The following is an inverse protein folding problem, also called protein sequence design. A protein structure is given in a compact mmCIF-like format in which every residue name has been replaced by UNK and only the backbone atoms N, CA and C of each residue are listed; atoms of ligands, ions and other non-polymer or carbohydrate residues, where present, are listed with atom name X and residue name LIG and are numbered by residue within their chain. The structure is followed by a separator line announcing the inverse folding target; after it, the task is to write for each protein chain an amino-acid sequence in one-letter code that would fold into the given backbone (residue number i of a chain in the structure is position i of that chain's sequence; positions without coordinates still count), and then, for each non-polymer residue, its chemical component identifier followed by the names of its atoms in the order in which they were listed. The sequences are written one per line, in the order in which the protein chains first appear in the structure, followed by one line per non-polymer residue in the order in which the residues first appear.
data_IF_720397073445
#
_entry.id   IF_720397073445
#
_cell.length_a   1.000
_cell.length_b   1.000
_cell.length_c   1.000
_cell.angle_alpha   90.00
_cell.angle_beta   90.00
_cell.angle_gamma   90.00
#
_symmetry.space_group_name_H-M   'P 1'
#
loop_
_entity.id
_entity.type
_entity.pdbx_description
1 polymer ?
#
# COMPACT_ATOMS: atom_id res chain seq x y z
N UNK A 1 -17.10 -24.45 -21.51
CA UNK A 1 -18.48 -23.67 -22.90
C UNK A 1 -18.71 -22.85 -22.86
N UNK A 2 -18.67 -21.77 -23.83
CA UNK A 2 -19.34 -20.44 -23.14
C UNK A 2 -20.76 -20.80 -23.44
N UNK A 3 -21.59 -19.48 -22.31
CA UNK A 3 -23.02 -19.18 -22.39
C UNK A 3 -23.74 -19.18 -23.73
N UNK A 4 -24.58 -20.07 -23.78
CA UNK A 4 -25.75 -20.05 -24.89
C UNK A 4 -26.34 -18.56 -24.58
N UNK A 5 -27.10 -18.26 -26.10
CA UNK A 5 -27.42 -16.96 -26.05
C UNK A 5 -29.32 -17.30 -24.81
N UNK A 6 -29.69 -18.68 -25.69
CA UNK A 6 -30.78 -18.35 -24.81
C UNK A 6 -30.74 -18.24 -22.92
N UNK A 7 -29.38 -18.78 -22.68
CA UNK A 7 -28.68 -18.97 -21.48
C UNK A 7 -28.54 -17.29 -20.29
N UNK A 8 -28.34 -16.19 -21.48
CA UNK A 8 -28.07 -14.96 -21.75
C UNK A 8 -29.18 -13.90 -21.93
N UNK A 9 -30.22 -14.33 -22.33
CA UNK A 9 -31.44 -14.00 -22.37
C UNK A 9 -32.78 -14.30 -21.61
N UNK A 10 -32.60 -15.22 -20.77
CA UNK A 10 -32.95 -15.44 -19.52
C UNK A 10 -32.67 -15.09 -18.05
N UNK A 11 -30.90 -15.08 -18.33
CA UNK A 11 -30.45 -14.03 -17.03
C UNK A 11 -30.89 -12.21 -17.03
N UNK A 12 -30.81 -11.83 -18.62
CA UNK A 12 -31.04 -10.92 -18.59
C UNK A 12 -32.57 -10.12 -18.02
N UNK A 13 -33.83 -11.40 -18.71
CA UNK A 13 -35.48 -11.41 -18.09
C UNK A 13 -35.29 -10.86 -16.83
N UNK A 14 -34.80 -12.66 -15.81
CA UNK A 14 -34.20 -12.61 -14.71
C UNK A 14 -34.20 -11.37 -13.97
N UNK A 15 -32.82 -10.94 -14.33
CA UNK A 15 -32.13 -9.62 -13.90
C UNK A 15 -33.33 -8.66 -13.94
N UNK A 16 -33.73 -8.38 -15.00
CA UNK A 16 -35.00 -6.97 -15.12
C UNK A 16 -35.95 -6.97 -14.33
N UNK A 17 -36.11 -8.47 -13.42
CA UNK A 17 -37.38 -8.60 -12.46
C UNK A 17 -36.71 -8.14 -10.88
N UNK A 18 -35.60 -8.17 -10.67
CA UNK A 18 -35.06 -7.66 -9.06
C UNK A 18 -35.26 -6.46 -9.39
N UNK A 19 -35.99 -6.21 -8.38
CA UNK A 19 -36.06 -4.11 -7.50
C UNK A 19 -35.12 -4.40 -6.53
N UNK A 20 -34.50 -3.22 -6.28
CA UNK A 20 -34.65 -2.83 -5.03
C UNK A 20 -35.44 -1.94 -4.32
N UNK A 21 -36.04 -2.39 -3.01
CA UNK A 21 -37.33 -1.34 -2.33
C UNK A 21 -36.05 -0.21 -1.26
N UNK A 22 -35.26 -0.75 -0.94
CA UNK A 22 -34.73 0.09 0.15
C UNK A 22 -33.03 -0.35 0.33
N UNK A 23 -32.48 0.99 0.33
CA UNK A 23 -30.48 0.49 0.96
C UNK A 23 -30.62 1.86 1.25
N UNK A 24 -30.16 1.74 2.90
CA UNK A 24 -30.15 3.02 3.98
C UNK A 24 -29.10 2.50 4.66
N UNK A 25 -28.10 3.50 4.56
CA UNK A 25 -26.77 3.77 6.02
C UNK A 25 -27.18 4.38 7.04
N UNK A 26 -27.01 4.10 8.24
CA UNK A 26 -27.65 4.76 9.17
C UNK A 26 -26.23 4.39 10.43
N UNK A 27 -25.56 5.42 10.68
CA UNK A 27 -25.60 6.55 10.16
C UNK A 27 -25.22 6.68 8.98
N UNK A 28 -25.43 7.99 7.84
CA UNK A 28 -24.53 7.80 6.49
C UNK A 28 -22.92 8.49 6.68
N UNK A 29 -23.29 9.12 8.23
CA UNK A 29 -21.98 9.69 8.01
C UNK A 29 -21.06 9.38 9.51
N UNK A 30 -19.73 8.87 9.74
CA UNK A 30 -19.42 8.48 10.71
C UNK A 30 -17.79 9.00 10.74
N UNK A 31 -17.71 8.79 12.20
CA UNK A 31 -15.85 9.10 12.80
C UNK A 31 -14.75 8.53 12.84
N UNK A 32 -13.86 8.74 12.03
CA UNK A 32 -12.46 7.75 11.98
C UNK A 32 -12.87 7.20 14.05
N UNK A 33 -12.17 5.51 13.97
CA UNK A 33 -12.04 4.86 15.12
C UNK A 33 -13.22 5.18 15.98
N UNK A 34 -14.28 5.49 15.90
CA UNK A 34 -15.66 5.60 16.70
C UNK A 34 -16.94 4.58 15.82
N UNK A 35 -17.88 5.53 15.87
CA UNK A 35 -19.32 4.85 15.43
C UNK A 35 -18.97 3.52 14.20
N UNK A 36 -19.70 2.34 14.14
CA UNK A 36 -20.34 1.85 12.47
C UNK A 36 -21.35 2.51 12.10
N UNK A 37 -21.56 2.31 10.84
CA UNK A 37 -22.87 2.41 10.41
C UNK A 37 -23.61 1.03 9.79
N UNK A 38 -24.77 1.24 10.22
CA UNK A 38 -25.52 -0.14 9.75
C UNK A 38 -25.83 0.16 8.44
N UNK A 39 -25.53 -0.56 7.39
CA UNK A 39 -25.93 -0.72 5.91
C UNK A 39 -27.37 -1.18 6.25
N UNK A 40 -28.39 -1.35 5.72
CA UNK A 40 -29.45 -2.04 5.50
C UNK A 40 -30.58 -2.33 4.03
N UNK A 41 -30.86 -3.23 4.08
CA UNK A 41 -31.46 -3.57 2.44
C UNK A 41 -32.40 -4.41 2.25
N UNK A 42 -33.32 -4.27 1.71
CA UNK A 42 -34.33 -4.95 1.12
C UNK A 42 -34.83 -4.82 -0.54
N UNK A 43 -34.71 -6.20 -0.88
CA UNK A 43 -34.74 -6.31 -2.55
C UNK A 43 -36.14 -7.50 -2.72
N UNK A 44 -36.44 -7.05 -3.48
CA UNK A 44 -37.82 -7.69 -4.17
C UNK A 44 -37.03 -8.80 -5.51
N UNK A 45 -37.59 -9.94 -5.54
CA UNK A 45 -37.73 -10.83 -6.28
C UNK A 45 -38.14 -12.22 -6.59
N UNK A 46 -38.63 -12.84 -7.56
CA UNK A 46 -39.18 -13.59 -7.80
C UNK A 46 -38.65 -15.10 -6.69
N UNK A 47 -39.64 -15.93 -6.84
CA UNK A 47 -39.56 -16.87 -6.02
C UNK A 47 -38.88 -17.60 -7.26
N UNK A 48 -37.27 -18.87 -6.85
CA UNK A 48 -36.81 -19.38 -7.79
C UNK A 48 -36.25 -18.91 -8.85
N UNK A 49 -35.99 -17.51 -8.74
CA UNK A 49 -34.95 -16.69 -9.49
C UNK A 49 -33.18 -16.72 -9.71
N UNK A 50 -32.64 -17.23 -10.62
CA UNK A 50 -31.74 -17.87 -10.76
C UNK A 50 -31.17 -16.75 -10.20
N UNK A 51 -30.98 -15.47 -10.42
CA UNK A 51 -30.33 -14.05 -9.53
C UNK A 51 -29.62 -14.15 -8.08
N UNK A 52 -27.91 -14.24 -8.16
CA UNK A 52 -27.41 -13.83 -6.83
C UNK A 52 -26.97 -12.57 -7.03
N UNK A 53 -27.33 -12.58 -5.45
CA UNK A 53 -26.99 -10.81 -5.06
C UNK A 53 -25.55 -10.63 -4.05
N UNK A 54 -24.84 -9.68 -4.30
CA UNK A 54 -23.57 -9.50 -3.65
C UNK A 54 -23.32 -7.88 -2.98
N UNK A 55 -22.93 -7.87 -2.29
CA UNK A 55 -22.67 -6.74 -1.48
C UNK A 55 -20.88 -6.78 -1.15
N UNK A 56 -20.44 -5.67 -2.12
CA UNK A 56 -18.89 -5.49 -2.33
C UNK A 56 -18.41 -7.04 -2.22
N UNK A 57 -18.82 -7.76 -3.44
CA UNK A 57 -18.29 -9.27 -3.34
C UNK A 57 -18.99 -10.44 -2.52
N UNK A 58 -19.10 -10.55 -2.08
CA UNK A 58 -19.71 -10.63 -0.70
C UNK A 58 -21.41 -11.30 -1.24
N UNK A 59 -21.72 -12.31 -1.28
CA UNK A 59 -23.18 -12.83 -1.54
C UNK A 59 -24.02 -12.59 -0.18
N UNK A 60 -24.83 -11.84 -0.36
CA UNK A 60 -25.96 -11.66 0.16
C UNK A 60 -28.12 -12.04 0.17
N UNK A 61 -28.39 -11.99 1.44
CA UNK A 61 -29.76 -11.82 0.73
C UNK A 61 -30.76 -10.96 0.66
N UNK A 62 -31.92 -11.39 0.33
CA UNK A 62 -32.74 -10.20 -0.10
C UNK A 62 -32.93 -9.37 0.69
N UNK A 63 -33.30 -9.33 2.27
CA UNK A 63 -33.07 -8.66 3.17
C UNK A 63 -31.69 -9.15 4.05
N UNK A 64 -31.46 -7.95 4.67
CA UNK A 64 -29.84 -8.31 5.27
C UNK A 64 -30.02 -6.59 6.06
N UNK A 65 -28.82 -6.78 6.87
CA UNK A 65 -28.38 -5.94 7.73
C UNK A 65 -26.60 -6.16 7.23
N UNK A 66 -25.72 -4.84 7.76
CA UNK A 66 -24.25 -5.25 7.96
C UNK A 66 -23.75 -4.03 8.25
N UNK A 67 -23.05 -4.21 9.78
CA UNK A 67 -22.42 -2.89 9.86
C UNK A 67 -21.29 -2.95 9.21
N UNK A 68 -21.04 -1.80 9.61
CA UNK A 68 -19.27 -1.30 8.60
C UNK A 68 -18.63 -0.29 9.03
N UNK A 69 -17.02 -0.19 8.95
CA UNK A 69 -16.76 0.90 9.28
C UNK A 69 -15.66 1.06 8.80
N UNK A 70 -16.07 2.04 7.54
CA UNK A 70 -15.02 2.19 6.42
C UNK A 70 -14.12 3.29 7.03
N UNK A 71 -12.82 3.06 6.84
CA UNK A 71 -11.76 3.88 7.02
C UNK A 71 -11.41 4.75 6.09
N UNK A 72 -12.34 4.97 4.85
CA UNK A 72 -12.28 6.05 4.18
C UNK A 72 -14.00 6.43 3.90
N UNK A 73 -14.51 7.86 3.01
CA UNK A 73 -15.64 7.41 2.74
C UNK A 73 -16.10 6.81 0.82
N UNK A 74 -16.97 5.84 1.51
CA UNK A 74 -17.06 4.42 0.65
C UNK A 74 -18.51 4.09 0.65
N UNK A 75 -18.30 4.04 -0.87
CA UNK A 75 -19.34 4.00 -1.55
C UNK A 75 -20.02 2.15 -1.78
N UNK A 76 -20.91 1.97 -1.08
CA UNK A 76 -21.49 0.29 -1.09
C UNK A 76 -22.65 0.39 -2.23
N UNK A 77 -22.22 -1.15 -2.86
CA UNK A 77 -22.99 -1.19 -4.18
C UNK A 77 -23.56 -2.38 -3.77
N UNK A 78 -25.18 -2.91 -4.09
CA UNK A 78 -25.51 -3.89 -4.24
C UNK A 78 -25.67 -4.65 -5.63
N UNK A 79 -25.29 -5.76 -5.87
CA UNK A 79 -25.14 -5.82 -7.41
C UNK A 79 -25.48 -7.36 -7.48
N UNK A 80 -26.67 -7.20 -8.61
CA UNK A 80 -27.00 -8.57 -9.02
C UNK A 80 -26.46 -9.22 -10.02
N UNK A 81 -26.11 -10.70 -10.27
CA UNK A 81 -25.79 -11.17 -10.78
C UNK A 81 -26.45 -12.34 -11.24
N UNK A 82 -26.16 -13.27 -12.98
CA UNK A 82 -26.87 -14.44 -13.47
C UNK A 82 -26.03 -14.48 -14.61
N UNK A 83 -25.70 -15.81 -14.59
CA UNK A 83 -24.72 -16.40 -15.92
C UNK A 83 -23.81 -15.30 -15.44
N UNK A 84 -23.89 -14.79 -17.10
CA UNK A 84 -22.35 -14.01 -17.33
C UNK A 84 -22.56 -12.35 -17.10
N UNK A 85 -24.02 -12.25 -17.20
CA UNK A 85 -24.48 -10.72 -16.81
C UNK A 85 -24.83 -10.50 -15.59
N UNK A 86 -24.55 -9.01 -15.42
CA UNK A 86 -24.41 -8.00 -14.01
C UNK A 86 -25.00 -6.97 -14.45
N UNK A 87 -26.12 -6.68 -12.98
CA UNK A 87 -26.40 -5.15 -12.66
C UNK A 87 -26.57 -4.83 -11.24
N UNK A 88 -26.23 -3.25 -11.16
CA UNK A 88 -26.33 -2.82 -10.01
C UNK A 88 -27.39 -1.91 -9.57
N UNK A 89 -28.04 -2.99 -8.66
CA UNK A 89 -29.43 -2.42 -7.60
C UNK A 89 -29.66 -1.37 -7.41
N UNK A 90 -28.34 -0.29 -7.02
CA UNK A 90 -27.73 0.56 -6.18
C UNK A 90 -26.88 0.59 -5.27
N UNK A 91 -26.82 2.12 -4.12
CA UNK A 91 -25.81 2.56 -3.97
C UNK A 91 -26.22 3.17 -2.55
N UNK A 92 -25.27 3.20 -1.55
CA UNK A 92 -25.46 3.90 -0.73
C UNK A 92 -23.80 4.17 -0.11
N UNK A 93 -23.47 5.56 0.20
CA UNK A 93 -22.16 6.14 0.51
C UNK A 93 -22.31 5.99 2.13
N UNK A 94 -21.23 5.82 2.45
CA UNK A 94 -20.93 6.23 3.99
C UNK A 94 -19.64 7.20 3.96
N UNK A 95 -20.24 8.67 4.56
CA UNK A 95 -19.03 9.32 4.41
C UNK A 95 -18.17 8.87 5.73
N UNK A 96 -17.07 9.69 5.55
CA UNK A 96 -15.93 9.38 6.74
C UNK A 96 -15.70 10.88 6.94
N UNK A 97 -16.36 11.40 8.08
CA UNK A 97 -15.81 12.78 8.55
C UNK A 97 -14.75 13.18 9.00
N UNK A 98 -13.73 13.29 8.76
CA UNK A 98 -12.46 14.00 9.46
C UNK A 98 -12.21 15.37 9.48
N UNK A 99 -13.13 16.27 9.65
CA UNK A 99 -13.07 17.52 10.12
C UNK A 99 -12.66 18.22 11.45
N UNK A 100 -12.25 16.64 12.10
CA UNK A 100 -11.88 17.02 13.83
C UNK A 100 -10.61 16.33 13.49
N UNK A 101 -9.97 15.93 12.66
CA UNK A 101 -8.75 15.11 12.43
C UNK A 101 -7.30 16.50 11.78
N UNK A 102 -6.32 16.07 12.54
CA UNK A 102 -4.96 16.78 12.85
C UNK A 102 -4.24 16.28 11.67
N UNK A 103 -3.66 17.52 10.54
CA UNK A 103 -2.68 16.57 9.28
C UNK A 103 -1.54 17.57 9.67
N UNK A 104 -0.14 16.47 9.51
CA UNK A 104 0.97 16.91 9.70
C UNK A 104 1.78 15.82 9.07
N UNK A 105 3.02 17.10 8.17
CA UNK A 105 4.09 16.00 7.36
C UNK A 105 5.60 16.53 7.88
N UNK A 106 6.36 15.34 6.99
CA UNK A 106 7.37 14.67 7.17
C UNK A 106 8.21 15.73 5.68
N UNK A 107 8.79 16.61 5.80
CA UNK A 107 9.59 17.07 4.61
C UNK A 107 10.46 16.17 4.41
N UNK A 108 10.80 15.93 2.96
CA UNK A 108 11.83 14.97 2.20
C UNK A 108 13.26 15.55 2.60
N UNK A 109 13.77 16.85 2.59
CA UNK A 109 14.97 16.94 3.37
C UNK A 109 15.09 16.29 5.12
N UNK A 110 14.56 15.88 5.88
CA UNK A 110 14.11 15.57 6.90
C UNK A 110 14.67 14.09 6.92
N UNK A 111 13.83 13.45 6.04
CA UNK A 111 13.73 11.67 5.08
C UNK A 111 15.23 11.49 4.45
N UNK A 112 15.79 12.95 3.64
CA UNK A 112 17.27 12.89 2.92
C UNK A 112 18.25 12.48 4.54
N UNK A 113 17.95 13.70 5.36
CA UNK A 113 19.14 13.85 6.23
C UNK A 113 19.32 12.21 7.26
N UNK A 114 17.78 11.75 7.48
CA UNK A 114 17.75 10.63 8.19
C UNK A 114 18.92 9.52 7.43
N UNK A 115 18.33 9.06 6.09
CA UNK A 115 18.68 7.88 5.69
C UNK A 115 19.90 7.89 5.28
N UNK A 116 20.44 9.62 4.71
CA UNK A 116 22.21 9.29 4.52
C UNK A 116 22.98 9.25 5.75
N UNK A 117 22.43 9.82 7.11
CA UNK A 117 23.15 9.04 8.49
C UNK A 117 23.13 7.85 8.63
N UNK A 118 21.92 7.36 8.22
CA UNK A 118 22.41 5.53 8.26
C UNK A 118 22.66 5.15 7.95
N UNK A 119 23.18 5.29 6.05
CA UNK A 119 23.61 4.66 5.40
C UNK A 119 25.12 5.06 5.23
N UNK A 120 25.46 6.53 6.06
CA UNK A 120 26.82 6.27 6.56
C UNK A 120 27.13 5.74 7.49
N UNK A 121 26.76 5.49 8.88
CA UNK A 121 26.58 4.58 9.54
C UNK A 121 26.62 3.11 9.39
N UNK A 122 26.44 2.60 8.22
CA UNK A 122 25.80 1.15 7.58
C UNK A 122 26.91 0.44 7.24
N UNK A 123 27.70 1.89 5.92
CA UNK A 123 28.36 1.81 4.71
C UNK A 123 29.49 2.39 5.57
N UNK A 124 30.58 1.73 6.17
CA UNK A 124 32.21 2.86 6.80
C UNK A 124 32.90 2.68 5.43
N UNK A 125 33.85 3.46 5.27
CA UNK A 125 34.86 3.50 3.74
C UNK A 125 35.86 2.45 3.82
N UNK A 126 35.78 1.47 4.74
CA UNK A 126 37.10 0.40 4.63
C UNK A 126 36.23 -1.17 4.97
N UNK A 127 34.67 -0.99 4.47
CA UNK A 127 34.07 -1.73 4.15
C UNK A 127 34.43 -2.47 2.67
N UNK A 128 34.17 -3.46 2.64
CA UNK A 128 33.85 -4.93 1.05
C UNK A 128 32.93 -3.80 0.24
N UNK A 129 32.25 -2.94 0.80
CA UNK A 129 31.15 -1.86 -0.19
C UNK A 129 31.16 -0.79 0.60
N UNK A 130 31.62 0.26 -0.51
CA UNK A 130 31.47 1.99 0.03
C UNK A 130 30.72 2.38 -0.98
N UNK A 131 30.30 3.65 -0.33
CA UNK A 131 29.23 5.04 -1.30
C UNK A 131 30.38 5.47 -2.46
N UNK A 132 30.15 5.20 -3.18
CA UNK A 132 30.59 6.07 -4.51
C UNK A 132 30.02 7.81 -4.67
N UNK A 133 29.03 7.91 -4.41
CA UNK A 133 28.11 9.33 -4.09
C UNK A 133 27.05 8.53 -3.14
N UNK A 134 26.89 10.14 -2.20
CA UNK A 134 26.06 10.12 -1.09
C UNK A 134 24.83 9.84 -1.78
N UNK A 135 24.04 8.59 -0.75
CA UNK A 135 22.45 8.56 -1.09
C UNK A 135 21.58 9.62 -1.36
N UNK A 136 21.32 9.52 -2.37
CA UNK A 136 19.87 10.16 -2.72
C UNK A 136 18.58 9.68 -2.22
N UNK A 137 17.59 10.46 -1.77
CA UNK A 137 15.88 10.49 -1.52
C UNK A 137 15.31 11.01 -2.08
N UNK A 138 14.24 10.15 -2.66
CA UNK A 138 13.30 10.93 -3.10
C UNK A 138 11.34 10.61 -2.99
N UNK A 139 11.31 11.45 -2.65
CA UNK A 139 9.25 11.31 -1.83
C UNK A 139 8.58 11.30 -2.83
N UNK A 140 7.95 10.70 -3.22
CA UNK A 140 6.94 10.99 -4.60
C UNK A 140 5.26 10.39 -3.86
N UNK A 141 4.41 10.17 -4.80
CA UNK A 141 2.89 9.54 -4.82
C UNK A 141 2.72 8.26 -4.49
N UNK A 142 3.86 7.30 -4.97
CA UNK A 142 4.04 6.13 -4.83
C UNK A 142 5.16 5.58 -3.85
N UNK A 143 5.27 6.48 -2.99
CA UNK A 143 6.26 5.98 -2.16
C UNK A 143 7.83 7.04 -1.82
N UNK A 144 8.67 6.22 -1.50
CA UNK A 144 9.96 6.86 -0.99
C UNK A 144 11.49 5.99 -1.51
N UNK A 145 12.00 6.44 -2.73
CA UNK A 145 12.75 6.03 -3.15
C UNK A 145 13.97 6.75 -2.75
N UNK A 146 14.75 5.54 -2.55
CA UNK A 146 16.28 5.74 -2.09
C UNK A 146 17.05 5.01 -3.18
N UNK A 147 17.84 5.77 -3.41
CA UNK A 147 19.11 5.15 -4.74
C UNK A 147 20.53 5.29 -4.06
N UNK A 148 20.80 4.29 -3.84
CA UNK A 148 22.39 4.19 -3.44
C UNK A 148 23.26 3.58 -4.71
N UNK A 149 24.47 4.23 -4.46
CA UNK A 149 25.30 3.98 -5.76
C UNK A 149 26.61 3.42 -4.92
N UNK A 150 26.89 2.51 -4.96
CA UNK A 150 27.71 1.61 -4.43
C UNK A 150 29.08 1.28 -5.11
N UNK A 151 30.16 0.90 -4.94
CA UNK A 151 31.13 0.20 -5.00
C UNK A 151 31.50 -1.32 -4.43
N UNK A 152 31.65 -2.38 -4.99
CA UNK A 152 33.08 -3.66 -4.13
C UNK A 152 33.78 -3.43 -4.18
N UNK A 153 34.78 -3.88 -3.39
CA UNK A 153 36.15 -4.00 -2.93
C UNK A 153 36.48 -5.91 -2.83
N UNK A 154 36.72 -6.31 -4.36
CA UNK A 154 37.21 -7.72 -4.51
C UNK A 154 38.33 -7.76 -4.23
N UNK A 155 39.12 -8.55 -3.27
CA UNK A 155 40.12 -9.13 -3.66
C UNK A 155 41.08 -9.59 -4.99
N UNK A 156 41.99 -8.76 -4.99
CA UNK A 156 42.69 -9.56 -6.31
C UNK A 156 41.51 -9.55 -7.71
N UNK A 157 40.75 -8.60 -7.96
CA UNK A 157 39.76 -8.62 -8.85
C UNK A 157 39.28 -7.40 -9.38
N UNK A 158 38.48 -7.19 -10.20
CA UNK A 158 37.85 -5.21 -10.71
C UNK A 158 37.04 -5.46 -9.57
N UNK A 159 36.90 -4.32 -9.04
CA UNK A 159 35.76 -3.52 -8.20
C UNK A 159 34.54 -3.20 -9.26
N UNK A 160 33.52 -3.53 -9.27
CA UNK A 160 31.85 -3.36 -10.09
C UNK A 160 31.11 -2.44 -9.16
N UNK A 161 30.51 -1.67 -9.85
CA UNK A 161 30.22 -0.56 -9.57
C UNK A 161 28.22 -1.26 -8.90
N UNK A 162 27.95 -1.01 -7.95
CA UNK A 162 26.55 -1.36 -7.93
C UNK A 162 25.17 -0.66 -7.52
N UNK A 163 24.54 -0.23 -8.20
CA UNK A 163 23.20 0.55 -8.31
C UNK A 163 21.88 -0.36 -7.58
N UNK A 164 22.15 0.34 -6.64
CA UNK A 164 20.82 -0.05 -5.62
C UNK A 164 19.99 0.70 -5.79
N UNK A 165 18.07 0.31 -6.35
CA UNK A 165 17.59 1.28 -5.79
C UNK A 165 16.00 0.46 -5.12
N UNK A 166 15.77 1.10 -3.91
CA UNK A 166 15.10 0.85 -2.99
C UNK A 166 13.42 1.55 -3.24
N UNK A 167 12.33 1.07 -3.08
CA UNK A 167 11.40 1.90 -3.16
C UNK A 167 10.40 1.34 -2.13
N UNK A 168 10.19 2.57 -0.95
CA UNK A 168 9.37 2.19 0.16
C UNK A 168 7.81 2.52 0.37
N UNK A 169 7.04 1.92 0.42
CA UNK A 169 5.32 2.35 0.66
C UNK A 169 5.12 2.49 2.22
N UNK A 170 4.06 3.71 2.18
CA UNK A 170 4.00 3.81 3.83
C UNK A 170 2.38 3.53 3.85
N UNK A 171 1.87 2.63 4.67
CA UNK A 171 0.64 2.69 5.15
C UNK A 171 0.25 2.45 6.67
N UNK A 172 -1.34 2.28 7.04
CA UNK A 172 -1.95 2.23 8.61
C UNK A 172 -1.98 0.85 8.42
N UNK A 173 -1.52 0.00 9.54
CA UNK A 173 -2.12 -0.76 9.60
C UNK A 173 -2.57 -1.01 11.72
N UNK A 174 -3.86 -1.34 11.99
CA UNK A 174 -4.13 -0.93 13.08
C UNK A 174 -3.78 0.32 13.84
N UNK A 175 -4.07 1.20 13.21
CA UNK A 175 -3.26 2.51 13.60
C UNK A 175 -2.06 2.92 14.16
N UNK A 176 -1.09 1.75 13.51
CA UNK A 176 0.31 2.14 13.51
C UNK A 176 0.98 2.19 11.91
N UNK A 177 2.01 3.10 12.01
CA UNK A 177 2.51 3.42 10.81
C UNK A 177 3.45 1.80 10.33
N UNK A 178 3.35 1.75 9.34
CA UNK A 178 3.93 0.51 8.67
C UNK A 178 4.58 0.78 7.41
N UNK A 179 5.81 0.73 7.31
CA UNK A 179 6.71 0.54 6.01
C UNK A 179 6.75 -0.35 5.47
N UNK A 180 6.57 -0.84 4.49
CA UNK A 180 7.11 -1.98 3.16
C UNK A 180 7.95 -1.43 2.26
N UNK A 181 8.57 -2.40 1.46
CA UNK A 181 9.44 -2.35 0.48
C UNK A 181 8.47 -2.76 -0.65
N UNK A 182 8.40 -2.18 -1.68
CA UNK A 182 7.46 -2.09 -2.77
C UNK A 182 7.95 -2.84 -3.92
N UNK A 183 9.92 -2.44 -4.21
CA UNK A 183 10.45 -2.62 -5.38
C UNK A 183 11.81 -2.52 -4.75
N UNK A 184 12.63 -3.53 -5.27
CA UNK A 184 13.96 -3.64 -4.89
C UNK A 184 14.90 -4.10 -6.63
N UNK A 185 15.61 -2.56 -6.84
CA UNK A 185 16.40 -2.92 -8.13
C UNK A 185 17.78 -3.37 -7.81
N UNK A 186 18.53 -4.34 -8.27
CA UNK A 186 20.23 -3.78 -8.28
C UNK A 186 20.60 -4.07 -9.76
N UNK A 187 21.24 -3.45 -9.93
CA UNK A 187 22.38 -3.40 -11.15
C UNK A 187 23.69 -3.36 -10.91
N UNK A 188 24.33 -4.70 -11.57
CA UNK A 188 25.75 -4.43 -11.44
C UNK A 188 26.73 -4.32 -12.68
N UNK A 189 27.50 -3.21 -12.62
CA UNK A 189 28.30 -2.84 -14.15
C UNK A 189 30.07 -3.02 -13.46
N UNK A 190 30.24 -3.79 -14.68
CA UNK A 190 32.12 -3.78 -14.44
C UNK A 190 32.77 -2.98 -14.91
N UNK A 191 34.11 -2.89 -14.74
CA UNK A 191 34.74 -1.58 -15.84
C UNK A 191 34.61 -2.03 -17.15
N UNK A 192 35.12 -1.13 -17.71
CA UNK A 192 35.28 -1.91 -19.51
C UNK A 192 36.07 -2.86 -19.54
N UNK A 193 37.16 -2.61 -19.27
CA UNK A 193 38.35 -3.78 -19.81
C UNK A 193 37.77 -5.14 -19.32
N UNK A 194 37.02 -5.52 -18.19
CA UNK A 194 36.32 -6.65 -18.02
C UNK A 194 35.41 -6.82 -19.07
N UNK A 195 35.71 -7.85 -19.88
CA UNK A 195 35.01 -8.65 -20.71
C UNK A 195 34.18 -9.56 -20.44
N UNK A 196 34.61 -10.93 -19.33
CA UNK A 196 33.83 -11.67 -19.26
C UNK A 196 34.70 -12.31 -17.43
N UNK A 197 33.31 -11.97 -17.02
CA UNK A 197 32.83 -12.39 -15.17
C UNK A 197 33.09 -14.00 -14.85
N UNK A 198 33.78 -14.39 -14.35
CA UNK A 198 33.76 -15.64 -14.23
C UNK A 198 32.49 -16.06 -13.28
N UNK A 199 31.83 -17.39 -13.46
CA UNK A 199 31.11 -17.65 -12.19
C UNK A 199 31.36 -17.74 -10.63
N UNK A 200 32.37 -17.93 -10.30
CA UNK A 200 32.72 -17.37 -8.89
C UNK A 200 32.99 -15.82 -8.66
N UNK A 201 32.96 -15.28 -9.33
CA UNK A 201 33.13 -13.42 -8.85
C UNK A 201 31.64 -13.33 -9.16
N UNK A 202 30.55 -13.67 -9.50
CA UNK A 202 29.18 -13.86 -10.08
C UNK A 202 28.31 -13.88 -8.36
N UNK A 203 29.13 -15.01 -7.69
CA UNK A 203 28.91 -15.81 -6.38
C UNK A 203 29.20 -14.69 -5.22
N UNK A 204 30.33 -14.31 -5.11
CA UNK A 204 30.76 -13.13 -4.25
C UNK A 204 30.29 -12.45 -4.45
N UNK A 205 29.37 -11.10 -5.57
CA UNK A 205 28.99 -10.16 -5.33
C UNK A 205 27.36 -10.18 -5.59
N UNK A 206 26.68 -11.51 -5.74
CA UNK A 206 25.24 -12.27 -5.26
C UNK A 206 25.34 -12.32 -3.29
N UNK A 207 26.34 -12.54 -3.10
CA UNK A 207 26.57 -12.66 -1.93
C UNK A 207 26.82 -11.22 -0.88
N UNK A 208 27.59 -10.69 -1.67
CA UNK A 208 27.89 -8.81 -0.88
C UNK A 208 25.94 -8.16 -1.32
N UNK A 209 25.03 -8.46 -2.57
CA UNK A 209 24.34 -7.93 -2.49
C UNK A 209 23.60 -8.69 -1.36
N UNK A 210 23.17 -10.01 -1.70
CA UNK A 210 22.43 -10.76 -0.16
C UNK A 210 22.71 -9.91 1.32
N UNK A 211 23.79 -10.18 1.76
CA UNK A 211 23.99 -10.15 3.39
C UNK A 211 24.26 -8.48 3.29
N UNK A 212 24.50 -8.09 2.73
CA UNK A 212 24.95 -6.55 3.18
C UNK A 212 23.88 -5.48 2.62
N UNK A 213 23.37 -5.71 1.43
CA UNK A 213 22.35 -4.89 1.03
C UNK A 213 21.20 -5.40 1.88
N UNK A 214 20.54 -6.99 0.87
CA UNK A 214 19.33 -6.96 1.83
C UNK A 214 18.91 -7.88 2.98
N UNK A 215 20.22 -7.95 3.98
CA UNK A 215 19.88 -8.24 5.45
C UNK A 215 20.25 -7.60 6.48
N UNK A 216 21.66 -6.50 5.97
CA UNK A 216 21.89 -5.08 6.83
C UNK A 216 21.54 -4.14 6.57
N UNK A 217 21.74 -3.34 5.32
CA UNK A 217 20.65 -2.05 4.67
C UNK A 217 19.58 -1.62 4.58
N UNK A 218 18.44 -2.69 3.94
CA UNK A 218 17.03 -2.78 4.01
C UNK A 218 16.80 -2.79 4.73
N UNK A 219 16.47 -3.92 5.28
CA UNK A 219 15.91 -3.60 7.62
C UNK A 219 16.56 -2.69 8.17
N UNK A 220 17.53 -2.10 8.14
CA UNK A 220 17.87 -0.85 8.83
C UNK A 220 17.40 0.28 8.31
N UNK A 221 17.26 0.50 6.71
CA UNK A 221 16.42 1.34 6.12
C UNK A 221 14.93 1.57 6.65
N UNK A 222 14.31 0.34 6.81
CA UNK A 222 12.69 0.43 6.71
C UNK A 222 12.90 0.53 8.30
N UNK A 223 13.42 0.05 9.37
CA UNK A 223 13.07 0.55 10.84
C UNK A 223 13.61 2.01 10.60
N UNK A 224 14.47 2.92 10.32
CA UNK A 224 14.55 3.89 10.43
C UNK A 224 13.45 4.70 10.19
N UNK A 225 13.01 4.38 8.65
CA UNK A 225 11.82 5.19 8.26
C UNK A 225 10.85 4.97 9.05
N UNK A 226 10.19 4.01 9.58
CA UNK A 226 9.24 3.61 10.67
C UNK A 226 9.75 4.40 12.15
N UNK A 227 10.71 4.32 12.22
CA UNK A 227 11.32 5.10 13.48
C UNK A 227 11.04 6.87 13.14
N UNK A 228 11.32 7.13 12.36
CA UNK A 228 11.05 8.57 12.04
C UNK A 228 9.54 8.92 12.30
N UNK A 229 9.05 8.13 11.31
CA UNK A 229 7.15 8.42 11.67
C UNK A 229 6.37 8.14 12.71
N UNK A 230 7.24 7.09 13.28
CA UNK A 230 7.02 7.09 14.88
C UNK A 230 7.36 7.83 15.79
N UNK A 231 8.52 8.64 16.00
CA UNK A 231 8.99 9.75 16.52
C UNK A 231 7.76 10.75 16.13
N UNK A 232 7.72 11.11 14.93
CA UNK A 232 6.83 12.69 14.83
C UNK A 232 5.48 11.86 15.32
N UNK A 233 4.87 10.66 15.42
CA UNK A 233 3.56 10.71 15.94
C UNK A 233 3.21 10.50 17.42
N UNK A 234 4.58 10.86 18.17
CA UNK A 234 4.64 10.48 19.43
C UNK A 234 4.64 11.78 20.24
N UNK A 235 5.10 12.67 19.33
CA UNK A 235 4.54 14.12 20.08
C UNK A 235 3.01 14.57 19.53
N UNK A 236 1.85 13.77 19.12
CA UNK A 236 0.73 13.54 19.26
C UNK A 236 0.11 13.41 20.03
N UNK A 237 -1.37 13.98 20.44
CA UNK A 237 -2.19 14.18 21.91
C UNK A 237 -1.82 12.37 21.86
N UNK A 238 -2.72 12.08 23.08
CA UNK A 238 -2.44 10.86 23.42
C UNK A 238 -4.59 10.38 23.27
N UNK A 239 -5.14 11.34 22.89
CA UNK A 239 -6.46 11.34 22.34
C UNK A 239 -6.73 11.53 20.66
N UNK A 240 -5.34 11.13 20.22
CA UNK A 240 -5.25 10.65 18.68
C UNK A 240 -4.86 9.73 18.33
N UNK A 241 -5.48 8.83 17.05
CA UNK A 241 -4.70 7.75 16.44
C UNK A 241 -4.59 7.95 15.06
N UNK A 242 -3.38 7.71 14.08
CA UNK A 242 -3.16 7.43 13.01
C UNK A 242 -4.02 7.21 12.14
N UNK A 243 -4.69 7.81 11.17
CA UNK A 243 -5.58 7.16 10.39
C UNK A 243 -5.45 7.20 9.13
N UNK A 244 -4.69 8.08 8.57
CA UNK A 244 -4.08 7.91 6.45
C UNK A 244 -2.69 8.05 6.90
N UNK A 245 -1.72 7.99 6.04
CA UNK A 245 -0.25 7.88 5.94
C UNK A 245 -0.09 8.03 4.53
N UNK A 246 0.45 8.85 4.06
CA UNK A 246 0.41 8.80 2.36
C UNK A 246 1.72 9.63 2.07
N UNK A 247 2.27 9.22 0.85
CA UNK A 247 3.64 10.68 0.32
C UNK A 247 2.85 11.42 -0.82
N UNK A 248 3.50 12.24 -0.76
CA UNK A 248 3.27 13.49 -1.54
C UNK A 248 4.63 14.04 -2.16
N UNK A 249 4.63 14.50 -3.61
CA UNK A 249 6.03 15.27 -3.69
C UNK A 249 6.52 15.88 -2.25
N UNK A 250 7.90 15.43 -2.40
CA UNK A 250 8.78 16.32 -0.79
C UNK A 250 8.28 16.28 0.33
N UNK A 251 7.18 15.57 0.79
CA UNK A 251 6.31 15.13 2.19
C UNK A 251 6.15 14.16 2.30
N UNK A 252 5.95 13.13 3.44
CA UNK A 252 5.28 12.19 4.05
C UNK A 252 4.07 12.87 4.46
N UNK A 253 2.65 12.72 4.51
CA UNK A 253 1.66 13.39 4.90
C UNK A 253 1.05 12.60 6.35
N UNK A 254 0.45 12.80 7.09
CA UNK A 254 -0.17 11.51 8.15
C UNK A 254 -1.11 13.13 8.69
N UNK A 255 -2.41 12.21 8.36
CA UNK A 255 -3.97 12.50 8.96
C UNK A 255 -3.93 11.64 10.66
N UNK A 256 -3.99 12.23 12.05
CA UNK A 256 -4.50 11.38 13.00
C UNK A 256 -6.12 12.30 13.43
N UNK A 257 -6.82 11.27 13.72
CA UNK A 257 -7.91 11.39 14.56
C UNK A 257 -8.29 11.27 15.99
N UNK A 258 -9.34 12.00 16.37
CA UNK A 258 -9.48 11.82 17.99
C UNK A 258 -10.36 10.12 17.24
N UNK A 259 -10.01 9.53 19.56
CA UNK A 259 -10.74 8.31 19.19
C UNK A 259 -12.42 7.85 19.72
#
# INVERSE_FOLDING_TARGET
MPPTIDMLERAAEALAEVSLQSFTATPASIRPFGSSSQLKWKIQRPTGSIVRLFLQGATVSTTGTRSVSPDQTTVYRIVAKASTLQRILGSVTVNVDTSACLSSSIPESTIQQTVRDTITTQLPSNDQLSQRSPATVEVATNGITVKLRLQAAINNFADPDINVDFRFTLGVASGQAVVTIASFNTDVSWPWWVTVVTIGVSQIIEEIVANRIEKGIRPVLQTRLKALVDAQLAALPATHRLHALSTSTDQINFTVCPI
#
